data_IF_659265622246
#
_entry.id   IF_659265622246
#
_cell.length_a   1.000
_cell.length_b   1.000
_cell.length_c   1.000
_cell.angle_alpha   90.00
_cell.angle_beta   90.00
_cell.angle_gamma   90.00
#
_symmetry.space_group_name_H-M   'P 1'
#
loop_
_entity.id
_entity.type
_entity.pdbx_description
1 polymer ?
#
# COMPACT_ATOMS: atom_id res chain seq x y z
N UNK A 1 -11.96 7.69 -1.85
CA UNK A 1 -12.07 6.33 -0.71
C UNK A 1 -10.66 5.63 -0.74
N UNK A 2 -10.08 5.42 0.63
CA UNK A 2 -8.78 5.61 0.49
C UNK A 2 -8.69 4.13 0.13
N UNK A 3 -8.00 3.51 -0.41
CA UNK A 3 -7.30 2.30 -0.96
C UNK A 3 -5.89 2.13 -0.53
N UNK A 4 -6.21 0.58 0.21
CA UNK A 4 -4.67 0.39 1.75
C UNK A 4 -4.38 -0.29 0.59
N UNK A 5 -2.73 -0.23 0.87
CA UNK A 5 -1.73 -1.49 -0.11
C UNK A 5 -0.77 -1.99 1.24
N UNK A 6 -0.67 -2.91 0.93
CA UNK A 6 0.07 -4.00 2.38
C UNK A 6 1.85 -3.83 1.54
N UNK A 7 2.80 -3.63 2.59
CA UNK A 7 3.96 -3.73 2.14
C UNK A 7 4.35 -4.81 2.55
N UNK A 8 5.53 -5.60 2.28
CA UNK A 8 6.82 -6.11 2.11
C UNK A 8 7.16 -6.14 3.73
N UNK A 9 6.78 -7.10 4.92
CA UNK A 9 7.07 -6.40 6.05
C UNK A 9 8.85 -7.04 6.63
N UNK A 10 9.65 -7.19 5.30
CA UNK A 10 10.91 -7.18 5.05
C UNK A 10 11.43 -6.00 4.25
N UNK A 11 11.07 -4.71 4.59
CA UNK A 11 11.68 -4.43 3.51
C UNK A 11 11.88 -2.72 4.84
N UNK A 12 13.24 -2.01 4.58
CA UNK A 12 13.74 -1.46 5.83
C UNK A 12 12.38 0.06 5.67
N UNK A 13 12.87 0.67 6.57
CA UNK A 13 12.32 1.96 6.49
C UNK A 13 12.56 3.04 5.74
N UNK A 14 13.59 3.00 5.26
CA UNK A 14 14.56 3.68 4.09
C UNK A 14 13.51 3.37 2.93
N UNK A 15 13.57 2.10 2.58
CA UNK A 15 13.03 1.43 1.37
C UNK A 15 11.57 2.10 1.14
N UNK A 16 11.06 1.65 2.22
CA UNK A 16 9.30 1.95 2.39
C UNK A 16 9.37 4.02 2.05
N UNK A 17 10.14 4.75 2.57
CA UNK A 17 10.21 6.07 2.41
C UNK A 17 10.56 6.63 1.23
N UNK A 18 11.05 5.47 0.72
CA UNK A 18 11.44 5.88 -1.17
C UNK A 18 9.99 5.65 -2.25
N UNK A 19 9.66 4.27 -1.74
CA UNK A 19 7.93 4.02 -2.17
C UNK A 19 7.03 5.19 -2.32
N UNK A 20 6.97 5.97 -0.82
CA UNK A 20 6.69 6.79 -0.60
C UNK A 20 6.65 8.17 -1.58
N UNK A 21 7.72 8.62 -1.17
CA UNK A 21 8.47 9.73 -2.20
C UNK A 21 7.85 9.24 -3.72
N UNK A 22 8.44 7.99 -4.13
CA UNK A 22 7.81 7.96 -5.55
C UNK A 22 6.12 8.03 -5.89
N UNK A 23 5.44 7.62 -4.66
CA UNK A 23 3.85 7.66 -5.70
C UNK A 23 3.82 9.09 -4.70
N UNK A 24 4.05 10.18 -3.68
CA UNK A 24 4.14 11.24 -3.97
C UNK A 24 4.47 12.78 -5.33
N UNK A 25 5.90 11.80 -5.48
CA UNK A 25 6.24 12.80 -6.91
C UNK A 25 5.53 12.58 -8.42
N UNK A 26 4.72 11.35 -8.75
CA UNK A 26 3.70 10.71 -9.68
C UNK A 26 2.51 10.59 -9.60
N UNK A 27 1.88 10.59 -8.14
CA UNK A 27 0.57 10.27 -7.88
C UNK A 27 -0.52 11.13 -8.31
N UNK A 28 -1.65 11.12 -8.61
CA UNK A 28 -2.29 12.26 -8.47
C UNK A 28 -2.96 12.70 -7.06
N UNK A 29 -3.63 11.91 -6.40
CA UNK A 29 -4.46 11.82 -5.02
C UNK A 29 -3.26 12.36 -3.43
N UNK A 30 -3.89 12.14 -2.71
CA UNK A 30 -3.65 12.13 -0.95
C UNK A 30 -2.83 10.66 -0.67
N UNK A 31 -1.92 10.71 -0.20
CA UNK A 31 -1.20 9.38 0.82
C UNK A 31 -0.94 9.38 1.95
N UNK A 32 -0.93 8.51 2.73
CA UNK A 32 -0.29 8.57 4.47
C UNK A 32 0.32 6.96 3.98
N UNK A 33 1.32 7.19 5.12
CA UNK A 33 2.01 5.34 5.42
C UNK A 33 2.13 5.40 6.80
N UNK A 34 1.49 4.17 7.21
CA UNK A 34 0.86 3.81 8.23
C UNK A 34 1.47 2.41 8.62
N UNK A 35 1.63 2.53 10.02
CA UNK A 35 1.76 0.68 10.58
C UNK A 35 0.96 -0.05 11.26
N UNK A 36 0.84 -1.03 11.07
CA UNK A 36 0.10 -1.78 12.14
C UNK A 36 0.97 -3.40 12.11
N UNK A 37 1.31 -3.10 13.58
CA UNK A 37 2.19 -4.08 14.44
C UNK A 37 3.80 -4.07 13.41
N UNK A 38 4.41 -5.35 13.02
CA UNK A 38 5.37 -5.01 11.99
C UNK A 38 5.77 -5.21 10.52
N UNK A 39 3.92 -4.34 10.27
CA UNK A 39 3.75 -4.40 8.58
C UNK A 39 3.85 -3.02 8.31
N UNK A 40 4.08 -2.44 7.41
CA UNK A 40 3.89 -0.83 6.57
C UNK A 40 2.62 -0.92 5.86
N UNK A 41 1.75 0.07 5.67
CA UNK A 41 0.85 0.08 4.65
C UNK A 41 0.75 2.01 4.54
N UNK A 42 0.52 1.63 2.82
CA UNK A 42 0.04 3.12 2.22
C UNK A 42 -1.18 3.01 1.66
N UNK A 43 -2.18 3.68 2.03
CA UNK A 43 -3.25 4.47 1.87
C UNK A 43 -3.53 5.58 0.59
N UNK A 44 -3.73 5.04 0.13
CA UNK A 44 -3.93 5.76 -1.27
C UNK A 44 -5.42 6.57 -1.63
N UNK A 45 -5.73 7.88 -1.67
CA UNK A 45 -7.14 8.27 -1.78
C UNK A 45 -7.49 8.17 -3.41
N UNK A 46 -6.86 8.26 -4.03
CA UNK A 46 -7.02 7.66 -5.52
C UNK A 46 -6.64 6.14 -5.81
N UNK A 47 -7.72 5.06 -6.31
CA UNK A 47 -7.56 4.13 -6.90
C UNK A 47 -5.92 3.87 -7.88
N UNK A 48 -5.90 4.67 -8.75
CA UNK A 48 -4.88 4.77 -9.99
C UNK A 48 -3.69 4.75 -9.04
N UNK A 49 -3.55 5.54 -8.11
CA UNK A 49 -1.95 4.92 -7.58
C UNK A 49 -1.70 4.28 -6.68
N UNK A 50 -2.81 3.30 -6.36
CA UNK A 50 -2.55 2.13 -5.48
C UNK A 50 -2.10 1.05 -6.93
N UNK A 51 -2.72 1.03 -7.76
CA UNK A 51 -2.81 0.41 -9.15
C UNK A 51 -1.19 0.23 -9.74
N UNK A 52 -0.65 2.01 -9.01
CA UNK A 52 0.58 2.24 -9.72
C UNK A 52 1.69 1.52 -9.10
N UNK A 53 1.39 2.28 -7.50
CA UNK A 53 2.24 1.03 -6.33
C UNK A 53 2.21 -0.30 -6.88
N UNK A 54 1.41 -0.86 -7.16
CA UNK A 54 1.72 -2.30 -7.35
C UNK A 54 2.36 -2.96 -8.93
N UNK A 55 2.44 -1.92 -9.33
CA UNK A 55 2.91 -1.92 -11.25
C UNK A 55 4.11 -1.79 -10.88
N UNK A 56 4.65 -0.94 -10.35
CA UNK A 56 5.84 -0.20 -9.87
C UNK A 56 6.93 -0.78 -8.74
N UNK A 57 6.01 -2.12 -7.96
CA UNK A 57 7.28 -2.56 -6.82
C UNK A 57 5.83 -3.71 -6.62
N UNK A 58 6.18 -4.75 -7.44
CA UNK A 58 5.28 -5.72 -7.62
C UNK A 58 5.43 -6.77 -6.66
N UNK A 59 6.87 -6.56 -6.28
CA UNK A 59 7.54 -7.55 -5.19
C UNK A 59 7.58 -7.03 -3.74
N UNK A 60 7.03 -6.03 -3.50
CA UNK A 60 7.19 -5.20 -2.65
C UNK A 60 6.28 -4.54 -1.84
N UNK A 61 5.09 -4.44 -2.69
CA UNK A 61 3.99 -4.24 -2.60
C UNK A 61 3.02 -5.56 -2.93
N UNK A 62 2.10 -6.06 -1.56
CA UNK A 62 1.41 -7.06 -1.73
C UNK A 62 -0.19 -6.60 -1.55
N UNK A 63 -1.02 -6.65 -2.73
CA UNK A 63 -2.86 -6.51 -2.40
C UNK A 63 -2.78 -7.08 -1.40
N UNK A 64 -3.66 -6.56 -0.07
CA UNK A 64 -3.94 -7.37 0.84
C UNK A 64 -5.61 -8.09 0.24
N UNK A 65 -5.79 -9.19 0.51
CA UNK A 65 -7.48 -9.62 0.23
C UNK A 65 -8.04 -9.01 0.96
N UNK A 66 -9.12 -8.34 0.28
CA UNK A 66 -9.94 -7.96 1.14
C UNK A 66 -10.65 -8.50 1.88
N UNK A 67 -10.79 -7.51 3.46
CA UNK A 67 -10.83 -8.16 4.74
C UNK A 67 -12.42 -8.68 4.29
N UNK A 68 -13.22 -8.42 3.48
CA UNK A 68 -14.76 -8.44 3.59
C UNK A 68 -14.99 -10.00 3.30
N UNK A 69 -13.92 -10.65 2.30
CA UNK A 69 -14.46 -12.42 2.13
C UNK A 69 -14.27 -13.42 2.84
N UNK A 70 -13.95 -12.72 3.86
CA UNK A 70 -14.19 -14.61 4.77
C UNK A 70 -14.69 -14.36 6.19
N UNK A 71 -16.21 -13.22 6.25
CA UNK A 71 -16.96 -13.14 7.08
C UNK A 71 -18.75 -13.80 6.99
N UNK A 72 -18.42 -15.08 5.97
CA UNK A 72 -19.44 -15.32 5.12
C UNK A 72 -19.13 -16.75 4.98
N UNK A 73 -18.80 -17.75 6.00
CA UNK A 73 -19.11 -19.15 6.26
C UNK A 73 -18.94 -19.57 7.06
N UNK A 74 -19.96 -19.41 8.03
CA UNK A 74 -20.75 -20.48 9.33
C UNK A 74 -21.93 -20.75 9.13
#
# INVERSE_FOLDING_TARGET
MFTKVALDPQLSRKTIAQIHRYIFDVGAGAHRIFWDGDRAYIEADDPADAALLQKAFPNMVRSEPDPTQNACSR
#
